data_IF_490132505097
#
_entry.id   IF_490132505097
#
_cell.length_a   1.000
_cell.length_b   1.000
_cell.length_c   1.000
_cell.angle_alpha   90.00
_cell.angle_beta   90.00
_cell.angle_gamma   90.00
#
_symmetry.space_group_name_H-M   'P 1'
#
loop_
_entity.id
_entity.type
_entity.pdbx_description
1 polymer ?
#
# COMPACT_ATOMS: atom_id res chain seq x y z
N UNK A 1 -66.20 35.16 -14.25
CA UNK A 1 -66.01 33.85 -13.43
C UNK A 1 -64.71 33.40 -13.58
N UNK A 2 -63.55 33.79 -12.81
CA UNK A 2 -62.42 33.31 -12.77
C UNK A 2 -61.83 32.22 -12.16
N UNK A 3 -61.91 30.64 -13.15
CA UNK A 3 -61.45 29.54 -11.81
C UNK A 3 -59.77 30.07 -11.68
N UNK A 4 -59.05 29.85 -10.29
CA UNK A 4 -58.02 29.44 -10.28
C UNK A 4 -57.52 28.35 -9.83
N UNK A 5 -56.55 28.08 -10.33
CA UNK A 5 -55.83 26.62 -10.69
C UNK A 5 -55.36 26.65 -9.16
N UNK A 6 -55.06 25.63 -8.53
CA UNK A 6 -53.80 25.72 -7.10
C UNK A 6 -52.97 24.91 -8.12
N UNK A 7 -51.57 25.34 -7.93
CA UNK A 7 -50.46 24.91 -8.20
C UNK A 7 -50.25 23.88 -7.24
N UNK A 8 -49.73 22.74 -7.64
CA UNK A 8 -49.40 21.44 -6.11
C UNK A 8 -47.91 21.88 -6.78
N UNK A 9 -46.91 22.09 -5.57
CA UNK A 9 -45.85 22.27 -5.26
C UNK A 9 -44.93 20.88 -5.35
N UNK A 10 -44.36 19.72 -5.80
CA UNK A 10 -44.23 18.41 -5.62
C UNK A 10 -42.42 18.41 -5.01
N UNK A 11 -42.49 19.08 -3.72
CA UNK A 11 -41.55 19.31 -2.93
C UNK A 11 -40.59 17.47 -2.66
N UNK A 12 -39.67 17.36 -3.83
CA UNK A 12 -39.00 16.33 -3.88
C UNK A 12 -37.60 16.36 -2.66
N UNK A 13 -38.26 15.96 -1.83
CA UNK A 13 -36.90 15.55 -0.26
C UNK A 13 -36.05 14.29 -1.36
N UNK A 14 -35.04 15.48 -1.55
CA UNK A 14 -33.16 15.36 -1.73
C UNK A 14 -32.62 14.76 -0.58
N UNK A 15 -32.91 13.65 0.26
CA UNK A 15 -32.02 13.20 0.83
C UNK A 15 -30.81 13.41 0.67
N UNK A 16 -30.00 13.54 1.46
CA UNK A 16 -28.87 13.51 1.04
C UNK A 16 -28.24 12.35 1.77
N UNK A 17 -27.43 11.41 0.84
CA UNK A 17 -27.10 10.14 0.49
C UNK A 17 -25.67 10.49 1.24
N UNK A 18 -25.64 10.60 2.88
CA UNK A 18 -24.62 10.58 3.57
C UNK A 18 -23.39 9.10 3.35
N UNK A 19 -22.63 9.49 2.18
CA UNK A 19 -21.95 8.39 2.26
C UNK A 19 -20.92 8.52 3.18
N UNK A 20 -20.96 7.64 3.90
CA UNK A 20 -20.45 7.35 5.09
C UNK A 20 -18.52 6.71 4.27
N UNK A 21 -17.68 7.54 4.73
CA UNK A 21 -16.25 7.38 4.17
C UNK A 21 -15.89 6.58 5.45
N UNK A 22 -15.78 5.33 5.34
CA UNK A 22 -14.95 4.22 6.08
C UNK A 22 -14.05 4.38 6.77
N UNK A 23 -13.91 5.00 7.84
CA UNK A 23 -13.02 5.90 8.45
C UNK A 23 -11.73 4.48 8.70
N UNK A 24 -11.02 4.78 8.19
CA UNK A 24 -9.70 3.44 8.25
C UNK A 24 -9.32 3.49 9.63
N UNK A 25 -9.31 2.34 9.96
CA UNK A 25 -9.71 1.77 11.66
C UNK A 25 -8.08 1.34 11.60
N UNK A 26 -7.38 1.29 12.73
CA UNK A 26 -5.75 0.86 13.09
C UNK A 26 -6.31 0.09 14.60
N UNK A 27 -5.77 -1.10 14.43
CA UNK A 27 -5.94 -1.88 15.54
C UNK A 27 -4.06 -2.42 16.08
N UNK A 28 -4.00 -1.89 17.45
CA UNK A 28 -2.64 -2.58 18.34
C UNK A 28 -2.87 -4.27 18.15
N UNK A 29 -2.07 -4.69 17.42
CA UNK A 29 -2.62 -6.08 17.52
C UNK A 29 -1.28 -6.90 18.09
N UNK A 30 -1.36 -7.84 19.36
CA UNK A 30 -0.92 -9.01 20.09
C UNK A 30 -0.73 -10.08 19.87
N UNK A 31 -1.04 -10.48 18.89
CA UNK A 31 -1.25 -11.69 18.45
C UNK A 31 -2.86 -12.42 17.36
N UNK A 32 -2.73 -13.36 16.16
CA UNK A 32 -3.32 -13.76 15.52
C UNK A 32 -3.68 -15.26 15.37
N UNK A 33 -4.64 -15.99 15.57
CA UNK A 33 -5.16 -17.47 15.89
C UNK A 33 -6.08 -17.40 14.60
N UNK A 34 -5.89 -19.04 14.08
CA UNK A 34 -7.29 -19.78 13.08
C UNK A 34 -7.80 -19.93 14.21
N UNK A 35 -8.14 -20.38 15.16
CA UNK A 35 -9.08 -20.93 16.37
C UNK A 35 -9.15 -20.07 17.30
N UNK A 36 -10.48 -19.69 17.54
CA UNK A 36 -11.20 -18.81 18.31
C UNK A 36 -10.94 -18.96 19.63
N UNK A 37 -11.02 -20.40 20.17
CA UNK A 37 -10.59 -20.52 21.60
C UNK A 37 -9.16 -20.10 21.95
N UNK A 38 -8.25 -20.36 21.21
CA UNK A 38 -6.97 -19.50 21.71
C UNK A 38 -6.59 -18.56 21.30
N UNK A 39 -7.48 -17.63 20.46
CA UNK A 39 -7.62 -15.76 20.42
C UNK A 39 -8.46 -15.70 22.18
N UNK A 40 -9.60 -16.08 22.88
CA UNK A 40 -10.34 -15.99 23.95
C UNK A 40 -9.16 -15.99 25.05
N UNK A 41 -8.46 -17.48 24.93
CA UNK A 41 -7.59 -17.83 25.99
C UNK A 41 -6.53 -16.70 26.28
N UNK A 42 -5.75 -16.36 24.70
CA UNK A 42 -5.28 -15.43 24.61
C UNK A 42 -5.36 -14.02 25.37
N UNK A 43 -6.48 -13.77 24.94
CA UNK A 43 -6.79 -12.69 25.58
C UNK A 43 -7.21 -12.30 26.86
N UNK A 44 -7.89 -13.32 27.41
CA UNK A 44 -7.94 -13.59 28.67
C UNK A 44 -6.63 -13.60 29.90
N UNK A 45 -5.59 -14.51 29.24
CA UNK A 45 -4.04 -13.86 29.42
C UNK A 45 -3.56 -12.73 29.62
N UNK A 46 -3.86 -11.93 28.68
CA UNK A 46 -3.10 -10.82 28.67
C UNK A 46 -4.20 -9.65 29.84
N UNK A 47 -5.51 -9.48 29.71
CA UNK A 47 -6.21 -8.80 30.46
C UNK A 47 -6.05 -9.41 31.85
N UNK A 48 -5.92 -10.52 32.38
CA UNK A 48 -4.89 -11.26 33.57
C UNK A 48 -3.61 -10.44 33.90
N UNK A 49 -3.09 -9.82 33.26
CA UNK A 49 -1.53 -9.20 32.53
C UNK A 49 -1.78 -8.02 33.18
N UNK A 50 -3.48 -7.45 33.21
CA UNK A 50 -3.28 -5.57 33.23
C UNK A 50 -3.71 -5.34 32.30
N UNK A 51 -3.59 -5.90 30.96
CA UNK A 51 -4.20 -5.29 29.45
C UNK A 51 -5.45 -5.19 29.43
N UNK A 52 -6.36 -4.19 28.89
CA UNK A 52 -7.68 -4.24 27.92
C UNK A 52 -7.20 -4.94 26.52
N UNK A 53 -6.98 -5.80 26.66
CA UNK A 53 -7.31 -6.67 25.18
C UNK A 53 -8.78 -7.06 24.93
N UNK A 54 -8.76 -7.01 23.41
CA UNK A 54 -10.24 -7.71 22.94
C UNK A 54 -9.73 -8.48 21.58
N UNK A 55 -10.39 -9.09 21.40
CA UNK A 55 -10.51 -9.90 19.94
C UNK A 55 -11.29 -9.93 19.15
N UNK A 56 -11.40 -9.29 17.52
CA UNK A 56 -12.01 -9.67 16.90
C UNK A 56 -11.96 -10.89 15.41
N UNK A 57 -12.60 -11.25 14.63
CA UNK A 57 -12.73 -11.92 13.44
C UNK A 57 -12.11 -10.50 12.42
N UNK A 58 -11.04 -10.85 11.67
CA UNK A 58 -10.87 -10.72 10.47
C UNK A 58 -11.77 -11.32 9.82
N UNK A 59 -12.91 -10.89 8.86
CA UNK A 59 -14.00 -12.00 7.95
C UNK A 59 -13.35 -11.86 6.73
N UNK A 60 -12.90 -11.30 6.28
CA UNK A 60 -11.77 -11.53 5.22
C UNK A 60 -10.70 -12.79 4.98
N UNK A 61 -10.20 -12.86 6.67
CA UNK A 61 -8.60 -13.66 6.60
C UNK A 61 -9.18 -14.39 7.49
N UNK A 62 -10.94 -15.02 8.08
CA UNK A 62 -11.07 -15.82 8.98
C UNK A 62 -10.06 -15.99 10.39
N UNK A 63 -9.71 -15.18 10.68
CA UNK A 63 -8.75 -15.22 11.44
C UNK A 63 -9.16 -14.51 12.94
N UNK A 64 -8.77 -15.04 13.71
CA UNK A 64 -9.28 -13.44 15.11
C UNK A 64 -7.69 -12.56 15.61
N UNK A 65 -8.00 -11.92 15.31
CA UNK A 65 -6.69 -10.91 15.41
C UNK A 65 -7.21 -10.51 17.77
N UNK A 66 -6.21 -10.77 18.28
CA UNK A 66 -6.19 -10.01 19.47
C UNK A 66 -5.76 -8.69 19.71
N UNK A 67 -5.97 -7.57 20.32
CA UNK A 67 -5.84 -6.18 19.97
C UNK A 67 -6.23 -5.41 21.34
N UNK A 68 -5.40 -4.50 21.37
CA UNK A 68 -5.33 -3.86 22.74
C UNK A 68 -5.83 -2.36 22.69
N UNK A 69 -5.80 -1.66 20.98
CA UNK A 69 -6.16 -0.60 20.75
C UNK A 69 -6.61 -0.79 19.48
N UNK A 70 -8.18 -0.29 19.32
CA UNK A 70 -8.54 0.30 18.57
C UNK A 70 -8.59 1.67 18.60
N UNK A 71 -8.48 2.51 17.52
CA UNK A 71 -8.36 3.76 17.01
C UNK A 71 -8.46 4.12 15.51
N UNK A 72 -8.88 5.20 14.86
CA UNK A 72 -9.32 6.29 13.91
C UNK A 72 -8.09 7.01 13.45
N UNK A 73 -7.48 7.15 14.73
CA UNK A 73 -6.02 7.94 14.63
C UNK A 73 -4.71 6.95 14.39
N UNK A 74 -3.82 6.83 13.36
CA UNK A 74 -2.77 6.08 13.39
C UNK A 74 -1.60 6.50 14.07
N UNK A 75 -1.47 7.62 14.73
CA UNK A 75 -0.37 8.38 15.54
C UNK A 75 -0.64 7.80 17.13
N UNK A 76 -1.66 7.75 17.62
CA UNK A 76 -2.11 7.35 18.78
C UNK A 76 -2.04 6.17 18.63
N UNK A 77 -2.45 5.04 17.72
CA UNK A 77 -2.24 3.94 17.31
C UNK A 77 -0.69 3.08 17.57
N UNK A 78 0.31 3.93 16.73
CA UNK A 78 1.56 3.69 16.14
C UNK A 78 2.02 3.98 18.35
N UNK A 79 2.06 5.25 18.62
CA UNK A 79 2.21 5.43 19.73
C UNK A 79 2.12 4.55 21.02
N UNK A 80 0.77 3.84 20.79
CA UNK A 80 0.75 3.18 21.95
C UNK A 80 1.08 1.63 21.93
N UNK A 81 0.81 1.38 20.39
CA UNK A 81 2.10 0.06 20.14
C UNK A 81 3.83 0.24 20.73
N UNK A 82 4.50 1.22 20.10
CA UNK A 82 5.56 1.22 20.48
C UNK A 82 5.76 1.52 22.27
N UNK A 83 4.90 1.90 22.86
CA UNK A 83 4.38 1.87 24.17
C UNK A 83 4.58 0.15 24.92
N UNK A 84 3.89 -0.29 24.51
CA UNK A 84 3.53 -1.82 24.26
C UNK A 84 4.67 -2.44 23.85
N UNK A 85 5.39 -2.18 23.16
CA UNK A 85 6.49 -3.03 22.85
C UNK A 85 7.90 -2.32 23.73
N UNK A 86 7.66 -1.47 24.21
CA UNK A 86 8.56 -0.95 25.44
C UNK A 86 8.59 -1.49 26.42
N UNK A 87 7.54 -1.56 27.09
CA UNK A 87 6.91 -1.76 28.46
C UNK A 87 6.13 -3.16 28.68
N UNK A 88 6.31 -4.21 27.84
CA UNK A 88 5.63 -5.25 28.04
C UNK A 88 5.94 -6.62 27.47
N UNK A 89 5.83 -7.80 27.35
CA UNK A 89 6.22 -8.66 27.23
C UNK A 89 5.51 -9.09 25.47
N UNK A 90 4.79 -8.06 25.15
CA UNK A 90 4.21 -8.00 23.17
C UNK A 90 5.67 -7.17 22.95
N UNK A 91 6.51 -7.42 22.67
CA UNK A 91 7.81 -6.79 22.04
C UNK A 91 7.59 -7.37 20.38
N UNK A 92 6.50 -7.84 20.03
CA UNK A 92 6.23 -8.11 18.69
C UNK A 92 4.56 -7.71 18.48
N UNK A 93 4.27 -6.72 19.21
CA UNK A 93 2.81 -6.06 18.83
C UNK A 93 3.19 -5.23 17.55
N UNK A 94 2.17 -5.44 16.53
CA UNK A 94 1.97 -4.26 15.42
C UNK A 94 1.09 -3.86 14.87
N UNK A 95 0.47 -3.04 14.05
CA UNK A 95 0.04 -1.55 13.28
C UNK A 95 -1.03 -2.86 12.53
N UNK A 96 -2.11 -3.72 13.20
CA UNK A 96 -3.26 -3.70 11.65
C UNK A 96 -3.78 -2.60 11.38
N UNK A 97 -4.30 -2.49 9.98
CA UNK A 97 -4.81 -1.56 9.45
C UNK A 97 -6.00 -2.04 8.71
N UNK A 98 -7.33 -1.80 8.57
CA UNK A 98 -8.34 -2.14 8.42
C UNK A 98 -9.43 -2.18 9.18
N UNK A 99 -10.88 -3.25 9.09
CA UNK A 99 -11.72 -3.94 9.62
C UNK A 99 -11.72 -5.03 10.23
N UNK A 100 -12.05 -4.84 11.99
CA UNK A 100 -12.00 -6.05 12.01
C UNK A 100 -13.65 -6.43 13.10
N UNK A 101 -13.99 -7.68 12.93
CA UNK A 101 -15.47 -7.70 13.49
C UNK A 101 -16.48 -8.00 12.15
N UNK A 102 -17.65 -8.08 12.89
CA UNK A 102 -18.98 -8.15 11.69
C UNK A 102 -19.44 -7.18 10.83
N UNK A 103 -19.54 -7.59 9.47
CA UNK A 103 -19.67 -6.87 8.73
C UNK A 103 -21.04 -5.60 8.97
N UNK A 104 -21.45 -4.50 8.85
CA UNK A 104 -22.38 -3.54 8.90
C UNK A 104 -23.61 -4.30 8.33
N UNK A 105 -24.40 -4.97 9.54
CA UNK A 105 -25.46 -5.25 9.29
C UNK A 105 -25.92 -7.13 9.56
N UNK A 106 -24.51 -7.56 10.44
CA UNK A 106 -25.27 -8.78 10.79
C UNK A 106 -24.94 -9.05 12.34
N UNK A 107 -26.11 -9.70 12.87
CA UNK A 107 -25.97 -9.42 14.37
C UNK A 107 -24.66 -10.23 15.11
N UNK A 108 -24.09 -9.48 16.13
CA UNK A 108 -23.18 -10.37 16.68
C UNK A 108 -23.37 -11.75 17.58
N UNK A 109 -23.00 -12.81 17.71
CA UNK A 109 -23.11 -14.21 17.94
C UNK A 109 -22.53 -14.25 19.71
N UNK A 110 -23.74 -14.21 20.43
CA UNK A 110 -23.67 -14.16 21.94
C UNK A 110 -22.59 -15.40 22.11
N UNK A 111 -21.75 -15.05 22.96
CA UNK A 111 -20.34 -16.09 23.58
C UNK A 111 -20.95 -16.82 24.16
N UNK A 112 -20.69 -18.17 24.07
CA UNK A 112 -21.26 -19.28 24.57
C UNK A 112 -19.83 -20.52 24.90
N UNK A 113 -19.76 -20.83 26.42
CA UNK A 113 -18.81 -21.65 26.94
C UNK A 113 -18.55 -22.86 26.67
N UNK A 114 -16.99 -23.05 25.85
CA UNK A 114 -17.01 -24.48 24.83
C UNK A 114 -15.85 -25.20 25.67
N UNK A 115 -16.16 -26.36 25.73
CA UNK A 115 -15.39 -27.55 26.79
C UNK A 115 -14.04 -27.57 26.08
N UNK A 116 -12.94 -28.47 26.45
CA UNK A 116 -11.67 -28.85 26.29
C UNK A 116 -11.50 -30.09 25.58
N UNK A 117 -10.31 -29.97 24.64
CA UNK A 117 -9.59 -31.55 24.19
C UNK A 117 -8.82 -30.95 23.28
N UNK A 118 -7.59 -32.03 23.96
CA UNK A 118 -6.36 -31.76 23.97
C UNK A 118 -5.44 -31.76 22.50
N UNK A 119 -4.45 -31.42 22.18
CA UNK A 119 -3.46 -30.93 21.39
C UNK A 119 -2.78 -32.04 20.99
N UNK A 120 -2.60 -31.84 19.29
CA UNK A 120 -2.11 -32.57 18.32
C UNK A 120 -0.61 -31.91 17.68
N UNK A 121 0.37 -32.31 17.77
CA UNK A 121 1.75 -32.16 17.50
C UNK A 121 2.07 -32.38 15.99
N UNK A 122 2.62 -31.43 15.40
CA UNK A 122 2.93 -31.42 14.02
C UNK A 122 4.26 -31.68 14.22
N UNK A 123 4.92 -32.22 12.56
CA UNK A 123 6.28 -33.10 12.92
C UNK A 123 7.39 -32.00 11.65
N UNK A 124 8.54 -31.45 12.21
CA UNK A 124 9.30 -30.42 11.32
C UNK A 124 9.43 -31.11 9.41
N UNK A 125 9.07 -29.93 8.82
CA UNK A 125 10.05 -30.73 7.30
C UNK A 125 11.32 -29.74 6.92
N UNK A 126 12.36 -31.21 6.43
CA UNK A 126 12.93 -30.99 5.80
C UNK A 126 13.22 -29.78 4.65
N UNK A 127 14.68 -29.16 4.68
CA UNK A 127 15.07 -28.41 3.30
C UNK A 127 15.48 -29.54 2.42
N UNK A 128 15.41 -29.24 1.52
CA UNK A 128 15.73 -30.42 -0.01
C UNK A 128 16.48 -28.79 -1.00
N UNK A 129 17.74 -28.95 -0.84
CA UNK A 129 18.74 -28.12 -1.99
C UNK A 129 18.49 -28.33 -3.25
N UNK A 130 18.45 -27.74 -4.38
CA UNK A 130 18.42 -28.73 -6.03
C UNK A 130 19.62 -27.16 -6.33
N UNK A 131 20.69 -27.81 -6.85
CA UNK A 131 22.00 -27.05 -7.85
C UNK A 131 21.05 -26.49 -9.30
N UNK A 132 21.69 -25.61 -9.48
CA UNK A 132 21.30 -25.15 -11.12
C UNK A 132 22.49 -25.13 -11.91
N UNK A 133 21.99 -25.20 -13.30
CA UNK A 133 23.33 -25.61 -13.91
C UNK A 133 23.52 -24.51 -15.06
N UNK A 134 24.85 -23.60 -14.91
CA UNK A 134 25.23 -22.67 -16.12
C UNK A 134 25.05 -23.19 -17.59
N UNK A 135 24.66 -22.67 -18.31
CA UNK A 135 25.20 -22.49 -19.65
C UNK A 135 25.38 -20.62 -20.09
N UNK A 136 26.54 -21.27 -20.71
CA UNK A 136 27.51 -20.33 -21.57
C UNK A 136 27.04 -19.73 -23.03
N UNK A 137 27.44 -18.61 -23.08
CA UNK A 137 26.67 -17.29 -24.66
C UNK A 137 27.85 -17.50 -25.82
N UNK A 138 26.89 -17.96 -26.93
CA UNK A 138 28.06 -17.96 -27.85
C UNK A 138 28.22 -16.16 -28.47
N UNK A 139 29.40 -16.06 -28.67
CA UNK A 139 29.85 -14.49 -29.49
C UNK A 139 29.44 -14.49 -30.77
N UNK A 140 28.94 -13.54 -31.36
CA UNK A 140 28.89 -13.41 -32.95
C UNK A 140 29.49 -12.32 -33.54
N UNK A 141 30.84 -12.04 -34.22
CA UNK A 141 31.05 -11.02 -34.79
C UNK A 141 29.96 -10.37 -35.72
N UNK A 142 29.95 -8.45 -35.87
CA UNK A 142 29.49 -7.72 -36.55
C UNK A 142 29.96 -7.75 -37.94
N UNK A 143 29.07 -7.48 -39.09
CA UNK A 143 29.31 -7.09 -40.24
C UNK A 143 28.35 -5.44 -40.40
N UNK A 144 28.81 -4.88 -40.98
CA UNK A 144 28.35 -3.36 -41.22
C UNK A 144 27.46 -3.73 -43.00
N UNK A 145 26.25 -3.15 -42.93
CA UNK A 145 25.87 -2.26 -44.41
C UNK A 145 24.63 -3.18 -44.61
N UNK A 146 23.49 -1.75 -44.95
CA UNK A 146 22.47 -1.06 -45.34
C UNK A 146 21.68 -1.04 -44.94
N UNK A 147 20.92 0.30 -45.14
CA UNK A 147 19.66 0.92 -44.48
C UNK A 147 18.81 0.57 -45.23
N UNK A 148 17.67 -0.75 -44.47
CA UNK A 148 16.14 -0.74 -44.63
C UNK A 148 15.42 -0.58 -43.40
N UNK A 149 14.58 0.59 -43.51
CA UNK A 149 13.85 0.83 -42.56
C UNK A 149 13.23 -0.90 -42.52
N UNK A 150 13.14 -1.63 -41.33
CA UNK A 150 12.03 -2.37 -41.19
C UNK A 150 10.83 -1.95 -40.52
N UNK A 151 9.84 -2.10 -41.39
CA UNK A 151 8.53 -2.92 -40.73
C UNK A 151 8.91 -3.75 -39.51
N UNK A 152 8.49 -3.01 -38.11
CA UNK A 152 8.99 -3.85 -37.24
C UNK A 152 7.10 -4.95 -37.29
N UNK A 153 8.12 -6.51 -37.45
CA UNK A 153 6.85 -7.43 -37.53
C UNK A 153 6.06 -6.92 -36.00
N UNK A 154 4.32 -7.01 -36.46
CA UNK A 154 3.87 -7.16 -35.33
C UNK A 154 3.89 -8.48 -34.53
N UNK A 155 4.92 -8.70 -33.44
CA UNK A 155 4.75 -9.66 -32.73
C UNK A 155 3.71 -9.84 -32.32
N UNK A 156 2.55 -11.03 -32.69
CA UNK A 156 1.06 -11.38 -32.33
C UNK A 156 1.83 -11.90 -31.05
N UNK A 157 1.80 -11.12 -30.05
CA UNK A 157 1.30 -11.41 -28.76
C UNK A 157 0.11 -12.62 -28.53
N UNK A 158 0.88 -13.61 -27.62
CA UNK A 158 -0.05 -14.47 -27.05
C UNK A 158 -0.36 -14.39 -26.01
N UNK A 159 -1.47 -14.01 -25.73
CA UNK A 159 -2.68 -13.80 -25.51
C UNK A 159 -3.45 -14.98 -24.20
N UNK A 160 -3.19 -15.03 -23.05
CA UNK A 160 -3.42 -15.71 -21.92
C UNK A 160 -4.84 -15.89 -21.32
N UNK A 161 -5.17 -14.70 -21.36
CA UNK A 161 -5.91 -14.28 -20.55
C UNK A 161 -7.06 -13.30 -21.38
N UNK A 162 -7.71 -12.07 -20.95
CA UNK A 162 -8.61 -11.17 -21.29
C UNK A 162 -7.55 -10.17 -20.93
N UNK A 163 -7.96 -9.00 -22.68
CA UNK A 163 -6.64 -7.86 -22.50
C UNK A 163 -7.63 -6.54 -21.75
N UNK A 164 -7.06 -5.95 -20.69
CA UNK A 164 -7.37 -4.72 -19.89
C UNK A 164 -6.66 -3.98 -19.94
N UNK A 165 -6.99 -2.89 -19.60
CA UNK A 165 -6.50 -1.46 -19.21
C UNK A 165 -7.07 -0.35 -18.57
N UNK A 166 -6.67 -0.55 -17.08
CA UNK A 166 -7.06 0.37 -15.82
C UNK A 166 -6.84 1.62 -15.78
N UNK A 167 -7.76 2.69 -16.15
CA UNK A 167 -7.64 3.67 -16.53
C UNK A 167 -7.50 4.57 -14.67
N UNK A 168 -6.61 5.16 -14.24
CA UNK A 168 -6.98 5.73 -12.69
C UNK A 168 -7.28 7.26 -12.84
N UNK A 169 -8.42 7.73 -12.56
CA UNK A 169 -9.37 9.23 -12.79
C UNK A 169 -9.65 9.65 -11.81
N UNK A 170 -8.99 11.15 -11.74
CA UNK A 170 -9.01 12.02 -10.15
C UNK A 170 -10.18 11.96 -9.97
N UNK A 171 -11.28 11.89 -9.05
CA UNK A 171 -12.69 11.95 -9.12
C UNK A 171 -13.22 13.36 -9.23
N UNK A 172 -12.24 14.42 -9.13
CA UNK A 172 -12.58 15.83 -8.38
C UNK A 172 -12.67 16.40 -9.83
N UNK A 173 -11.61 16.16 -10.91
CA UNK A 173 -11.19 16.68 -12.23
C UNK A 173 -11.55 16.13 -13.10
N UNK A 174 -11.26 14.42 -13.19
CA UNK A 174 -11.09 13.88 -14.43
C UNK A 174 -9.63 13.39 -15.07
N UNK A 175 -8.86 13.96 -14.39
CA UNK A 175 -7.57 14.15 -15.16
C UNK A 175 -6.67 12.62 -14.86
N UNK A 176 -6.60 12.28 -15.64
CA UNK A 176 -5.15 10.70 -15.45
C UNK A 176 -4.46 10.64 -14.17
N UNK A 177 -4.10 9.80 -13.64
CA UNK A 177 -3.12 9.72 -12.11
C UNK A 177 -2.67 8.41 -12.57
N UNK A 178 -1.14 8.79 -12.16
CA UNK A 178 -0.47 7.58 -12.04
C UNK A 178 -0.84 6.66 -11.38
N UNK A 179 0.16 5.31 -10.91
CA UNK A 179 -0.29 4.49 -10.37
C UNK A 179 -0.10 3.26 -11.03
N UNK A 180 -0.42 1.93 -9.54
CA UNK A 180 -0.42 0.54 -10.46
C UNK A 180 -1.75 -0.09 -8.82
N UNK A 181 -2.30 -0.96 -10.25
CA UNK A 181 -3.41 -1.79 -10.03
C UNK A 181 -2.66 -3.11 -9.46
N UNK A 182 -3.38 -3.62 -8.32
CA UNK A 182 -3.01 -5.16 -7.63
C UNK A 182 -4.02 -5.58 -7.52
N UNK A 183 -4.04 -7.14 -8.20
CA UNK A 183 -5.35 -7.85 -8.30
C UNK A 183 -4.98 -9.60 -7.35
N UNK A 184 -5.79 -9.28 -6.49
CA UNK A 184 -5.64 -10.62 -5.85
C UNK A 184 -6.66 -11.16 -5.87
N UNK A 185 -6.60 -12.74 -5.47
CA UNK A 185 -7.90 -13.68 -5.63
C UNK A 185 -9.03 -13.24 -4.46
N UNK A 186 -8.66 -12.87 -3.39
CA UNK A 186 -9.40 -12.82 -1.86
C UNK A 186 -8.86 -11.41 -1.96
N UNK A 187 -10.14 -11.06 -1.23
CA UNK A 187 -9.95 -9.94 0.10
C UNK A 187 -8.46 -9.45 0.25
N UNK A 188 -8.81 -11.13 1.61
CA UNK A 188 -7.20 -11.35 2.42
C UNK A 188 -5.92 -11.53 2.08
N UNK A 189 -5.83 -11.94 0.27
CA UNK A 189 -4.61 -12.73 -0.28
C UNK A 189 -3.63 -11.65 -0.11
N UNK A 190 -2.60 -12.32 0.62
CA UNK A 190 -1.14 -11.46 0.43
C UNK A 190 -0.37 -11.57 -0.73
N UNK A 191 -1.17 -12.49 -1.57
CA UNK A 191 -0.33 -12.42 -2.65
C UNK A 191 -1.44 -11.44 -3.92
N UNK A 192 -0.55 -11.27 -4.95
CA UNK A 192 -1.57 -9.88 -5.93
C UNK A 192 -0.24 -10.44 -7.23
N UNK A 193 -0.89 -9.92 -8.01
CA UNK A 193 -0.15 -9.52 -9.40
C UNK A 193 -0.15 -7.92 -9.58
N UNK A 194 0.81 -7.48 -9.50
CA UNK A 194 1.05 -6.16 -9.99
C UNK A 194 1.24 -5.49 -10.94
N UNK A 195 0.22 -4.34 -11.42
CA UNK A 195 0.46 -4.16 -13.19
C UNK A 195 0.50 -2.70 -13.07
N UNK A 196 0.99 -1.65 -14.01
CA UNK A 196 1.03 -0.28 -14.21
C UNK A 196 -0.25 0.31 -14.55
N UNK A 197 -1.23 1.16 -14.18
CA UNK A 197 -2.35 2.15 -14.79
C UNK A 197 -1.92 2.26 -15.99
N UNK A 198 -3.21 2.85 -17.15
CA UNK A 198 -2.84 2.89 -18.58
C UNK A 198 -2.24 2.14 -18.94
N UNK A 199 -1.81 0.58 -18.85
CA UNK A 199 -1.12 -0.15 -19.64
C UNK A 199 -1.96 -1.21 -20.22
N UNK A 200 -2.11 -1.48 -21.61
CA UNK A 200 -2.78 -3.33 -21.45
C UNK A 200 -1.96 -3.98 -21.15
N UNK A 201 -3.05 -4.81 -20.07
CA UNK A 201 -2.44 -5.64 -19.47
C UNK A 201 -2.99 -7.21 -20.04
N UNK A 202 -2.38 -8.11 -20.23
CA UNK A 202 -3.18 -10.18 -20.28
C UNK A 202 -3.49 -10.23 -18.83
N UNK A 203 -4.47 -10.09 -18.28
CA UNK A 203 -5.06 -10.83 -17.10
C UNK A 203 -5.51 -12.11 -17.40
N UNK A 204 -5.01 -13.05 -16.65
CA UNK A 204 -5.44 -14.60 -16.89
C UNK A 204 -6.73 -14.95 -16.08
N UNK A 205 -7.70 -15.74 -15.86
CA UNK A 205 -8.75 -16.31 -15.54
C UNK A 205 -8.35 -16.34 -14.02
N UNK A 206 -9.11 -16.11 -12.83
CA UNK A 206 -8.85 -16.32 -11.61
C UNK A 206 -9.49 -17.53 -11.20
N UNK A 207 -9.04 -17.73 -10.48
CA UNK A 207 -8.75 -19.56 -9.73
C UNK A 207 -10.03 -19.95 -9.03
N UNK A 208 -10.67 -18.99 -8.39
CA UNK A 208 -11.79 -19.00 -7.68
C UNK A 208 -12.94 -19.66 -8.67
N UNK A 209 -14.21 -20.05 -8.16
CA UNK A 209 -15.02 -20.69 -9.04
C UNK A 209 -16.23 -19.05 -8.94
N UNK A 210 -15.91 -18.16 -8.03
CA UNK A 210 -16.87 -16.79 -8.68
C UNK A 210 -16.10 -16.07 -9.63
N UNK A 211 -14.99 -16.22 -10.08
CA UNK A 211 -14.52 -15.56 -11.09
C UNK A 211 -14.04 -13.86 -10.83
N UNK A 212 -13.89 -13.77 -9.71
CA UNK A 212 -13.57 -12.51 -8.95
C UNK A 212 -12.36 -12.04 -8.76
N UNK A 213 -11.65 -10.99 -9.21
CA UNK A 213 -10.97 -10.27 -8.53
C UNK A 213 -11.05 -9.13 -7.53
N UNK A 214 -10.01 -8.99 -6.43
CA UNK A 214 -10.21 -7.59 -5.82
C UNK A 214 -9.10 -6.99 -6.80
N UNK A 215 -9.63 -6.00 -7.22
CA UNK A 215 -8.78 -4.89 -6.81
C UNK A 215 -8.12 -3.59 -6.21
N UNK A 216 -6.94 -3.36 -6.03
CA UNK A 216 -6.67 -2.70 -4.95
C UNK A 216 -5.77 -1.82 -5.81
N UNK A 217 -6.10 -0.51 -5.68
CA UNK A 217 -5.61 0.45 -6.27
C UNK A 217 -4.46 1.36 -5.35
N UNK A 218 -2.90 1.42 -6.13
CA UNK A 218 -2.11 1.78 -5.51
C UNK A 218 -1.54 3.67 -6.14
N UNK A 219 -2.08 4.77 -5.94
CA UNK A 219 -1.69 6.04 -6.33
C UNK A 219 -1.31 7.01 -5.59
N UNK A 220 0.23 7.59 -5.12
CA UNK A 220 0.48 8.61 -4.00
C UNK A 220 -0.03 9.47 -3.73
N UNK A 221 -1.01 9.69 -2.58
CA UNK A 221 -1.81 11.03 -2.52
C UNK A 221 -3.05 10.77 -3.07
N UNK A 222 -3.57 9.66 -3.24
CA UNK A 222 -4.87 9.22 -3.25
C UNK A 222 -5.54 8.07 -2.62
N UNK A 223 -6.12 8.42 -2.08
CA UNK A 223 -6.60 6.81 -1.16
C UNK A 223 -7.16 5.84 -1.63
N UNK A 224 -6.54 4.44 -1.57
CA UNK A 224 -6.47 3.27 -1.87
C UNK A 224 -7.73 2.85 -2.02
N UNK A 225 -8.54 2.73 -3.33
CA UNK A 225 -10.00 1.94 -3.89
C UNK A 225 -9.77 0.18 -3.83
N UNK A 226 -10.11 -0.37 -2.92
CA UNK A 226 -10.68 -1.49 -2.82
C UNK A 226 -11.99 -1.96 -3.78
N UNK A 227 -12.09 -2.84 -4.50
CA UNK A 227 -13.27 -3.30 -5.08
C UNK A 227 -13.00 -4.36 -5.84
N UNK A 228 -14.39 -5.10 -5.97
CA UNK A 228 -13.98 -6.76 -6.53
C UNK A 228 -14.59 -6.37 -8.22
N UNK A 229 -13.85 -7.10 -8.93
CA UNK A 229 -13.98 -6.76 -9.98
C UNK A 229 -14.29 -8.21 -11.12
N UNK A 230 -15.31 -8.25 -11.51
CA UNK A 230 -15.90 -9.44 -12.00
C UNK A 230 -15.30 -9.79 -13.92
N UNK A 231 -14.18 -10.61 -13.67
CA UNK A 231 -13.49 -11.27 -14.64
C UNK A 231 -14.45 -11.50 -16.19
N UNK A 232 -15.38 -12.82 -15.54
CA UNK A 232 -16.30 -12.89 -16.50
C UNK A 232 -17.19 -12.18 -17.46
N UNK A 233 -17.95 -11.00 -16.23
CA UNK A 233 -18.37 -9.93 -17.14
C UNK A 233 -17.93 -8.51 -16.53
N UNK A 234 -16.74 -7.82 -16.93
CA UNK A 234 -16.00 -7.17 -17.16
C UNK A 234 -17.08 -5.61 -18.00
N UNK A 235 -18.08 -6.33 -18.96
CA UNK A 235 -18.51 -5.03 -19.73
C UNK A 235 -19.33 -3.94 -18.71
N UNK A 236 -20.28 -4.14 -17.87
CA UNK A 236 -20.94 -2.84 -17.02
C UNK A 236 -19.85 -2.15 -16.77
N UNK A 237 -18.42 -2.29 -16.27
CA UNK A 237 -17.85 -1.45 -15.64
C UNK A 237 -16.65 -0.78 -16.63
N UNK A 238 -17.09 -1.10 -17.91
CA UNK A 238 -16.04 -1.03 -18.85
C UNK A 238 -16.27 0.69 -19.65
N UNK A 239 -15.86 1.38 -20.16
CA UNK A 239 -16.10 2.17 -21.12
C UNK A 239 -16.11 2.12 -22.29
N UNK A 240 -15.39 1.38 -22.78
CA UNK A 240 -15.21 0.77 -24.13
C UNK A 240 -13.96 -0.20 -24.58
N UNK A 241 -13.06 -0.46 -25.80
CA UNK A 241 -12.41 -0.86 -26.63
C UNK A 241 -11.28 -0.29 -27.02
N UNK A 242 -10.20 -0.57 -26.38
CA UNK A 242 -8.98 -0.13 -26.91
C UNK A 242 -8.38 -0.52 -28.09
N UNK A 243 -7.21 -0.07 -28.64
CA UNK A 243 -6.49 -0.17 -29.90
C UNK A 243 -6.11 -1.83 -30.24
N UNK A 244 -5.95 -1.71 -28.98
CA UNK A 244 -5.37 -3.44 -28.80
C UNK A 244 -6.44 -4.91 -28.71
N UNK A 245 -7.57 -4.24 -28.84
CA UNK A 245 -8.89 -5.06 -28.44
C UNK A 245 -8.99 -5.57 -26.50
N UNK A 246 -8.58 -4.88 -26.16
CA UNK A 246 -8.16 -4.38 -24.29
C UNK A 246 -9.45 -3.75 -24.43
N UNK A 247 -10.38 -3.90 -23.10
CA UNK A 247 -11.16 -3.28 -22.12
C UNK A 247 -11.17 -1.98 -21.52
N UNK A 248 -11.49 -1.00 -21.14
CA UNK A 248 -10.86 -0.16 -20.70
C UNK A 248 -12.02 0.47 -19.10
N UNK A 249 -11.42 -0.29 -18.41
CA UNK A 249 -11.93 -0.12 -17.01
C UNK A 249 -11.43 1.37 -16.28
N UNK A 250 -12.42 2.62 -16.23
CA UNK A 250 -11.89 3.75 -15.32
C UNK A 250 -12.23 3.22 -14.13
N UNK A 251 -11.11 4.14 -12.99
CA UNK A 251 -11.27 3.74 -11.88
C UNK A 251 -11.09 5.11 -11.26
N UNK A 252 -12.57 5.63 -10.57
CA UNK A 252 -12.43 6.76 -9.76
C UNK A 252 -11.55 6.91 -8.53
N UNK A 253 -10.21 8.16 -8.45
CA UNK A 253 -9.48 8.07 -7.65
C UNK A 253 -10.13 9.22 -6.42
N UNK A 254 -9.81 8.94 -5.21
CA UNK A 254 -10.19 10.50 -4.33
C UNK A 254 -9.06 10.59 -3.33
N UNK A 255 -8.53 11.87 -3.82
CA UNK A 255 -7.55 12.62 -3.46
C UNK A 255 -7.30 12.80 -1.52
N UNK A 256 -6.39 12.17 -1.39
CA UNK A 256 -6.27 12.45 0.43
C UNK A 256 -6.36 13.57 1.02
N UNK A 257 -6.37 13.91 1.86
CA UNK A 257 -6.69 15.39 2.52
C UNK A 257 -5.82 15.83 3.82
N UNK A 258 -6.17 16.81 4.05
CA UNK A 258 -5.15 16.99 5.05
C UNK A 258 -5.15 16.18 6.79
N UNK A 259 -3.82 16.04 6.66
CA UNK A 259 -4.24 15.14 7.96
C UNK A 259 -4.11 13.51 7.71
N UNK A 260 -4.26 12.95 6.23
CA UNK A 260 -3.54 11.81 5.93
C UNK A 260 -2.43 11.61 5.60
N UNK A 261 -2.30 10.42 5.43
CA UNK A 261 -0.45 10.31 5.14
C UNK A 261 -0.78 9.56 3.86
N UNK A 262 0.28 9.73 3.16
CA UNK A 262 0.37 8.70 1.59
C UNK A 262 1.41 7.62 2.05
N UNK A 263 0.46 6.60 1.69
CA UNK A 263 1.56 5.24 1.49
C UNK A 263 2.22 4.92 0.50
N UNK A 264 3.08 4.70 0.59
CA UNK A 264 3.77 3.91 -0.51
C UNK A 264 3.99 2.56 -0.27
N UNK A 265 4.41 1.69 -1.54
CA UNK A 265 4.03 -0.02 -1.45
C UNK A 265 5.87 -0.27 -1.70
N UNK A 266 6.37 0.63 -2.82
CA UNK A 266 7.29 0.58 -3.10
C UNK A 266 9.07 1.34 -2.94
N UNK A 267 8.46 2.78 -2.05
CA UNK A 267 9.60 3.46 -1.86
C UNK A 267 10.41 3.15 -0.47
N UNK A 268 11.65 2.35 -1.12
CA UNK A 268 12.25 2.21 -0.33
C UNK A 268 13.87 2.79 -0.41
N UNK A 269 14.99 2.68 0.30
CA UNK A 269 16.47 2.86 0.32
C UNK A 269 17.26 2.09 0.38
N UNK A 270 18.60 1.77 -0.65
CA UNK A 270 19.56 1.05 -0.62
C UNK A 270 19.61 1.14 1.32
N UNK A 271 20.08 0.05 1.45
CA UNK A 271 20.88 -0.28 3.00
C UNK A 271 21.90 1.07 3.32
N UNK A 272 21.41 1.57 4.74
CA UNK A 272 22.05 2.62 5.12
C UNK A 272 22.65 3.58 4.23
N UNK A 273 21.68 4.16 3.10
CA UNK A 273 21.78 4.89 2.20
C UNK A 273 20.58 5.63 2.24
N UNK A 274 20.68 6.72 1.33
CA UNK A 274 19.98 7.92 1.22
C UNK A 274 19.32 7.68 -0.13
N UNK A 275 19.78 7.29 -1.09
CA UNK A 275 19.74 6.47 -2.55
C UNK A 275 18.08 5.55 -2.41
N UNK A 276 17.30 6.08 -3.04
CA UNK A 276 16.55 5.14 -3.48
C UNK A 276 16.40 3.87 -4.57
N UNK A 277 15.57 2.81 -3.93
CA UNK A 277 15.09 1.60 -5.06
C UNK A 277 14.98 2.06 -6.49
N UNK A 278 15.04 1.22 -7.55
CA UNK A 278 14.48 2.05 -8.56
C UNK A 278 12.80 1.98 -8.50
N UNK A 279 12.36 1.04 -7.99
CA UNK A 279 10.92 0.36 -7.98
C UNK A 279 10.36 1.65 -7.36
N UNK A 280 11.10 2.61 -6.82
CA UNK A 280 10.13 4.25 -6.16
C UNK A 280 10.13 5.06 -6.91
N UNK A 281 10.60 5.16 -8.08
CA UNK A 281 10.64 5.88 -8.80
C UNK A 281 9.02 6.44 -9.58
N UNK A 282 8.11 5.29 -9.44
CA UNK A 282 7.04 5.66 -10.12
C UNK A 282 5.92 6.34 -9.17
N UNK A 283 5.99 5.64 -8.20
CA UNK A 283 5.13 5.86 -6.58
C UNK A 283 6.11 7.88 -6.78
N UNK A 284 6.85 7.65 -6.42
CA UNK A 284 7.91 9.29 -6.47
C UNK A 284 7.02 10.20 -7.37
N UNK A 285 7.18 9.47 -8.82
CA UNK A 285 6.81 10.54 -9.77
C UNK A 285 5.34 10.86 -9.66
N UNK A 286 4.36 9.97 -9.00
CA UNK A 286 2.99 9.93 -9.00
C UNK A 286 2.85 11.14 -7.80
N UNK A 287 3.26 11.37 -6.99
CA UNK A 287 3.31 12.26 -6.21
C UNK A 287 4.04 13.73 -6.51
N UNK A 288 4.86 13.77 -7.20
CA UNK A 288 5.48 15.20 -7.81
C UNK A 288 4.48 15.32 -8.85
N UNK A 289 3.72 15.04 -9.43
CA UNK A 289 2.74 14.63 -10.76
C UNK A 289 1.29 15.59 -9.63
N UNK A 290 1.01 14.52 -8.57
CA UNK A 290 -0.15 15.43 -8.01
C UNK A 290 0.05 16.72 -7.24
N UNK A 291 1.09 17.07 -7.12
CA UNK A 291 1.51 18.16 -6.08
C UNK A 291 1.94 19.23 -7.28
N UNK A 292 1.58 19.19 -8.47
CA UNK A 292 2.42 19.71 -9.59
C UNK A 292 0.65 20.77 -10.11
N UNK A 293 -0.15 19.18 -9.79
CA UNK A 293 -1.76 19.19 -10.36
C UNK A 293 -2.19 19.99 -9.30
N UNK A 294 -2.10 20.18 -7.98
CA UNK A 294 -2.38 20.35 -6.95
C UNK A 294 -1.54 21.74 -6.33
N UNK A 295 -1.21 22.74 -6.44
CA UNK A 295 -0.91 23.82 -5.76
C UNK A 295 -0.69 23.84 -4.78
N UNK A 296 -2.35 23.70 -4.30
CA UNK A 296 -2.37 24.46 -2.44
C UNK A 296 -2.21 23.17 -1.73
N UNK A 297 -1.63 21.55 -2.40
CA UNK A 297 -0.94 20.61 -1.36
C UNK A 297 0.35 21.41 -0.71
N UNK A 298 0.67 20.74 0.41
CA UNK A 298 1.76 21.11 0.97
C UNK A 298 2.08 19.78 2.03
N UNK A 299 3.38 19.53 1.78
CA UNK A 299 3.29 18.19 2.87
C UNK A 299 4.73 18.17 3.72
N UNK A 300 4.47 17.14 4.59
CA UNK A 300 6.37 17.25 5.15
C UNK A 300 6.19 15.44 5.65
N UNK A 301 7.94 15.29 4.83
CA UNK A 301 7.95 13.90 4.26
C UNK A 301 9.26 13.49 5.51
N UNK A 302 8.28 12.20 6.52
CA UNK A 302 9.16 11.83 7.68
C UNK A 302 10.01 10.45 7.48
N UNK A 303 11.48 10.72 7.84
CA UNK A 303 12.31 9.84 7.44
C UNK A 303 12.70 8.78 8.35
N UNK A 304 12.39 7.52 7.90
CA UNK A 304 13.03 6.50 9.12
C UNK A 304 13.71 5.59 8.84
N UNK A 305 14.12 4.76 9.85
CA UNK A 305 15.17 3.96 9.44
C UNK A 305 15.19 2.70 10.74
N UNK A 306 15.79 1.65 10.16
CA UNK A 306 16.06 0.20 11.19
C UNK A 306 17.00 0.70 12.01
N UNK A 307 16.57 0.49 13.27
CA UNK A 307 17.73 0.55 14.33
C UNK A 307 18.24 1.93 14.81
N UNK A 308 18.84 2.42 16.15
CA UNK A 308 19.06 3.49 16.70
C UNK A 308 20.56 4.05 16.65
N UNK A 309 21.45 2.90 15.81
CA UNK A 309 23.11 3.09 16.19
C UNK A 309 23.08 3.65 14.67
N UNK A 310 24.47 4.69 15.28
CA UNK A 310 25.45 5.30 14.59
C UNK A 310 26.03 4.20 13.44
N UNK A 311 26.12 4.63 12.46
CA UNK A 311 26.56 3.87 10.66
C UNK A 311 27.04 4.78 10.00
N UNK A 312 28.29 3.95 9.55
CA UNK A 312 28.77 4.55 8.07
C UNK A 312 26.91 4.46 6.84
N UNK A 313 26.79 5.74 6.55
CA UNK A 313 26.02 5.69 5.39
C UNK A 313 26.55 6.46 3.79
N UNK A 314 25.37 6.40 2.81
CA UNK A 314 25.91 6.84 1.54
C UNK A 314 24.91 7.48 1.42
N UNK A 315 25.15 8.94 0.35
CA UNK A 315 24.75 10.35 0.92
C UNK A 315 24.70 10.35 -0.94
N UNK A 316 23.44 11.10 -1.26
CA UNK A 316 23.83 11.68 -2.76
C UNK A 316 25.29 12.06 -3.37
N UNK A 317 25.74 13.51 -1.96
CA UNK A 317 27.14 13.76 -2.68
C UNK A 317 26.84 14.84 -3.50
N UNK A 318 27.45 14.74 -5.09
CA UNK A 318 27.34 15.28 -5.89
C UNK A 318 26.32 14.51 -7.09
N UNK A 319 25.81 13.34 -6.84
CA UNK A 319 24.74 12.73 -7.56
C UNK A 319 23.96 13.77 -7.91
N UNK A 320 23.12 13.57 -9.03
CA UNK A 320 21.49 13.89 -8.84
C UNK A 320 20.83 12.70 -9.73
N UNK A 321 21.52 11.41 -9.39
CA UNK A 321 20.68 9.90 -9.13
C UNK A 321 19.92 9.60 -8.13
N UNK A 322 19.04 9.77 -7.93
CA UNK A 322 17.88 9.33 -6.56
C UNK A 322 17.78 7.66 -6.64
N UNK A 323 18.02 7.47 -7.52
CA UNK A 323 17.04 5.73 -7.94
C UNK A 323 17.76 4.94 -7.95
N UNK A 324 19.45 5.13 -8.22
CA UNK A 324 20.47 4.06 -8.48
C UNK A 324 21.92 4.57 -7.97
N UNK A 325 23.01 3.93 -7.65
CA UNK A 325 24.20 4.67 -7.36
C UNK A 325 25.02 5.07 -8.05
N UNK A 326 26.04 5.85 -7.71
CA UNK A 326 26.44 6.63 -8.21
C UNK A 326 28.04 7.63 -7.68
N UNK A 327 29.26 6.88 -8.86
CA UNK A 327 30.29 7.81 -8.55
C UNK A 327 30.40 9.16 -7.50
N UNK A 328 29.04 10.23 -7.89
CA UNK A 328 29.17 10.84 -7.06
C UNK A 328 28.92 10.85 -5.72
N UNK A 329 28.47 9.79 -5.05
CA UNK A 329 27.77 9.01 -3.97
C UNK A 329 28.80 9.57 -3.18
N UNK A 330 28.63 9.63 -1.66
CA UNK A 330 29.63 10.15 -0.89
C UNK A 330 29.47 9.32 0.61
N UNK A 331 30.50 8.67 0.82
CA UNK A 331 30.35 7.90 2.44
C UNK A 331 30.25 9.15 4.04
N UNK A 332 29.83 8.77 4.82
CA UNK A 332 29.95 9.41 6.24
C UNK A 332 29.66 8.71 7.08
N UNK A 333 29.78 8.83 8.59
CA UNK A 333 29.55 8.37 9.72
C UNK A 333 28.11 9.49 10.03
N UNK A 334 26.91 9.07 10.45
CA UNK A 334 25.89 9.72 11.22
C UNK A 334 25.17 8.68 11.85
N UNK A 335 24.52 9.16 12.68
CA UNK A 335 23.43 8.81 13.63
C UNK A 335 21.93 8.58 12.70
N UNK A 336 21.28 7.60 13.36
CA UNK A 336 20.34 7.20 12.90
C UNK A 336 19.02 8.24 12.45
N UNK A 337 19.57 9.57 13.26
CA UNK A 337 18.51 10.68 13.04
C UNK A 337 18.86 11.53 11.86
N UNK A 338 20.17 11.53 11.91
CA UNK A 338 20.36 12.16 10.23
C UNK A 338 20.45 11.35 9.54
N UNK A 339 20.60 10.60 8.88
CA UNK A 339 20.11 9.24 8.24
C UNK A 339 19.19 10.14 8.13
N UNK A 340 17.69 9.73 8.62
CA UNK A 340 16.57 9.77 8.60
C UNK A 340 16.05 11.29 8.21
N UNK A 341 16.82 12.45 8.60
CA UNK A 341 16.69 13.65 7.90
C UNK A 341 17.31 13.78 6.60
N UNK A 342 18.48 12.94 6.15
CA UNK A 342 18.72 12.83 5.00
C UNK A 342 18.34 12.39 3.62
N UNK A 343 17.15 11.32 4.44
CA UNK A 343 16.57 10.54 3.46
C UNK A 343 15.05 11.02 3.23
N UNK A 344 14.93 11.87 3.99
CA UNK A 344 13.12 13.14 3.95
C UNK A 344 13.72 14.21 3.34
N UNK A 345 15.10 14.73 2.91
CA UNK A 345 15.80 15.55 1.95
C UNK A 345 16.39 15.11 0.54
N UNK A 346 16.71 13.90 0.66
CA UNK A 346 16.95 13.05 -0.68
C UNK A 346 15.66 12.93 -1.69
N UNK A 347 14.36 12.72 -0.95
CA UNK A 347 12.98 13.10 -1.68
C UNK A 347 12.40 14.38 -1.75
N UNK A 348 12.49 15.00 -0.99
CA UNK A 348 12.32 16.59 -1.04
C UNK A 348 13.36 17.20 -2.54
N UNK A 349 14.08 16.94 -2.15
CA UNK A 349 15.74 17.44 -3.48
C UNK A 349 14.71 16.79 -5.14
N UNK A 350 14.47 15.45 -4.95
CA UNK A 350 13.53 14.86 -5.90
C UNK A 350 12.74 15.35 -6.49
N UNK A 351 11.43 15.72 -5.46
CA UNK A 351 10.14 16.44 -5.58
C UNK A 351 10.32 17.75 -6.39
N UNK A 352 11.53 18.59 -6.04
CA UNK A 352 12.11 20.15 -6.25
C UNK A 352 12.79 19.63 -7.76
N UNK A 353 13.21 18.84 -8.21
CA UNK A 353 14.09 18.28 -9.25
C UNK A 353 12.74 18.04 -10.82
N UNK A 354 11.22 17.93 -10.22
CA UNK A 354 10.17 17.95 -10.74
C UNK A 354 9.61 18.65 -11.02
N UNK A 355 9.91 20.64 -10.52
CA UNK A 355 9.24 21.13 -10.77
C UNK A 355 8.50 21.53 -9.48
N UNK A 356 7.93 21.22 -8.46
CA UNK A 356 7.46 21.28 -6.96
C UNK A 356 8.58 21.87 -6.37
N UNK A 357 7.46 23.25 -5.78
CA UNK A 357 8.01 24.21 -5.28
C UNK A 357 9.02 24.09 -3.95
N UNK A 358 9.53 24.41 -3.30
CA UNK A 358 10.47 24.14 -2.00
C UNK A 358 10.15 24.40 -1.04
N UNK A 359 9.50 25.49 -0.50
CA UNK A 359 8.74 25.76 0.49
C UNK A 359 7.46 25.21 0.69
N UNK A 360 6.59 24.39 -0.18
CA UNK A 360 5.53 23.39 -0.25
C UNK A 360 6.40 22.23 0.52
N UNK A 361 7.13 21.89 0.66
CA UNK A 361 7.98 20.40 1.23
C UNK A 361 8.61 20.76 2.40
N UNK A 362 8.11 20.15 3.78
CA UNK A 362 8.80 20.16 4.85
C UNK A 362 9.47 18.70 5.39
N UNK A 363 10.43 18.70 5.66
CA UNK A 363 11.00 17.61 6.07
C UNK A 363 11.65 17.54 7.24
N UNK A 364 11.74 16.15 7.52
CA UNK A 364 11.42 15.42 9.53
C UNK A 364 12.10 14.11 9.51
N UNK A 365 13.47 14.17 10.15
CA UNK A 365 13.68 12.67 10.44
C UNK A 365 12.70 12.36 11.66
N UNK A 366 12.99 11.49 11.64
CA UNK A 366 12.24 10.32 12.75
C UNK A 366 13.21 9.57 13.98
N UNK A 367 14.17 9.23 13.31
CA UNK A 367 14.90 7.85 13.66
C UNK A 367 15.12 6.82 13.56
N UNK A 368 15.12 5.49 14.24
CA UNK A 368 15.16 4.16 14.23
C UNK A 368 14.28 4.15 15.90
N UNK A 369 13.40 5.57 16.34
CA UNK A 369 12.85 4.90 17.02
C UNK A 369 10.99 4.33 16.88
N UNK A 370 10.18 4.57 15.60
CA UNK A 370 9.65 4.76 15.45
C UNK A 370 9.62 3.50 14.36
N UNK A 371 10.05 2.08 14.54
CA UNK A 371 9.70 1.03 13.26
C UNK A 371 8.53 0.48 13.62
N UNK A 372 8.35 0.21 12.61
CA UNK A 372 6.84 -0.55 12.40
C UNK A 372 6.84 -2.29 12.89
N UNK A 373 8.10 -2.60 12.54
CA UNK A 373 8.57 -4.30 12.61
C UNK A 373 9.86 -4.23 13.16
N UNK A 374 10.03 -5.34 14.33
CA UNK A 374 11.27 -5.21 15.09
C UNK A 374 12.64 -5.35 14.80
N UNK A 375 13.65 -4.82 14.88
CA UNK A 375 14.71 -4.53 14.21
C UNK A 375 15.63 -5.76 13.71
N UNK A 376 15.38 -6.99 14.04
CA UNK A 376 15.89 -8.40 13.39
C UNK A 376 15.09 -8.79 12.89
N UNK A 377 13.66 -8.42 12.49
CA UNK A 377 12.46 -9.01 11.94
C UNK A 377 13.07 -9.46 10.36
N UNK A 378 12.32 -10.36 9.95
CA UNK A 378 12.39 -10.75 8.38
C UNK A 378 11.87 -9.44 7.44
N UNK A 379 11.28 -8.79 8.00
CA UNK A 379 10.62 -7.74 7.94
C UNK A 379 11.25 -6.02 7.87
N UNK A 380 12.62 -5.93 8.64
CA UNK A 380 12.93 -5.14 9.22
C UNK A 380 13.57 -3.82 8.27
N UNK A 381 13.63 -4.56 7.02
CA UNK A 381 13.89 -3.66 5.98
C UNK A 381 12.62 -2.67 5.53
N UNK A 382 11.32 -3.24 5.82
CA UNK A 382 10.35 -1.84 6.54
C UNK A 382 9.76 -0.59 7.06
N UNK A 383 11.39 -0.91 7.84
CA UNK A 383 11.17 0.43 9.08
C UNK A 383 12.23 1.52 8.08
N UNK A 384 13.10 1.38 6.74
CA UNK A 384 13.54 2.30 6.08
C UNK A 384 12.81 2.68 4.94
N UNK A 385 11.95 3.24 5.09
CA UNK A 385 11.15 3.96 5.00
C UNK A 385 10.54 5.81 4.82
N UNK A 386 10.06 6.23 3.75
CA UNK A 386 9.62 7.58 4.54
C UNK A 386 8.07 7.64 4.46
N UNK A 387 7.56 8.39 5.04
CA UNK A 387 5.76 8.93 5.20
C UNK A 387 5.55 10.33 5.10
N UNK A 388 4.76 10.30 4.26
CA UNK A 388 4.49 11.84 3.48
C UNK A 388 2.97 12.05 4.32
N UNK A 389 3.34 13.33 4.84
CA UNK A 389 1.80 13.71 5.75
C UNK A 389 1.32 15.17 4.66
N UNK A 390 -0.07 15.17 4.64
CA UNK A 390 -0.42 16.37 3.75
C UNK A 390 -0.81 17.24 4.68
N UNK A 391 -0.62 18.34 5.03
CA UNK A 391 -0.20 19.39 6.10
C UNK A 391 -1.49 20.10 5.67
N UNK A 392 -1.33 20.47 4.49
CA UNK A 392 -2.58 21.57 3.45
C UNK A 392 -2.67 20.90 2.01
N UNK A 393 -4.24 20.96 2.02
CA UNK A 393 -4.78 20.26 0.42
C UNK A 393 -5.52 21.50 -0.01
#
# INVERSE_FOLDING_TARGET
MKRLLPLVFLLAWVLPFSASAQDQEYYVTIGVFAIQDNAVRFTAKANKAGFSAQYAINPARKLYYVYLLESSDRRKAVSFMLKIRAESEYKDAWLFIGHLGAEPGEEKPAATPAAVVPAVVLPAVVEEKKDEPVVEAPVVEAKKDSVIVPVKPVVKRVVKGKLFMFKFINADNGNEVRGEVHFSESKSATQYQAFKADTVIDLPAPRNAGGIYYITTIAPGYKPLITPFDYKDPVPVSTGTGGEGELIIPLSLERAKRGDYIEFTNVSFYRNSVVLHPQAETEMQGLADLMKEHKDYQVRIHGHCNGTEDRDIITLGTSTKYFQSDPGNQKKRASDKELTILRAEAVKAYLVSQGVEADRIKTKGEGGKLMIYPQNSVYANYNDRVEVEITRH
#
